data_IF_567935082866
#
_entry.id   IF_567935082866
#
_cell.length_a   1.000
_cell.length_b   1.000
_cell.length_c   1.000
_cell.angle_alpha   90.00
_cell.angle_beta   90.00
_cell.angle_gamma   90.00
#
_symmetry.space_group_name_H-M   'P 1'
#
loop_
_entity.id
_entity.type
_entity.pdbx_description
1 polymer ?
#
# COMPACT_ATOMS: atom_id res chain seq x y z
N UNK A 1 -9.73 -1.16 6.50
CA UNK A 1 -9.58 0.23 7.16
C UNK A 1 -8.44 -0.09 7.76
N UNK A 2 -7.45 1.20 8.02
CA UNK A 2 -6.08 1.34 8.47
C UNK A 2 -6.18 0.59 10.25
N UNK A 3 -5.13 -0.53 10.50
CA UNK A 3 -4.68 -0.82 11.77
C UNK A 3 -3.35 -1.04 12.55
N UNK A 4 -3.41 0.18 13.10
CA UNK A 4 -1.94 0.12 14.00
C UNK A 4 -1.63 -1.03 14.62
N UNK A 5 -1.11 -2.59 13.93
CA UNK A 5 -0.24 -3.84 14.43
C UNK A 5 0.47 -3.92 13.74
N UNK A 6 1.37 -4.57 13.92
CA UNK A 6 2.59 -5.14 13.78
C UNK A 6 1.98 -6.92 12.72
N UNK A 7 2.36 -6.86 11.56
CA UNK A 7 1.96 -7.78 10.35
C UNK A 7 3.18 -8.86 10.02
N UNK A 8 2.97 -9.23 8.74
CA UNK A 8 3.77 -9.82 8.29
C UNK A 8 4.77 -8.98 7.88
N UNK A 9 6.32 -10.12 7.30
CA UNK A 9 7.23 -9.48 6.93
C UNK A 9 6.88 -9.90 5.39
N UNK A 10 7.44 -8.70 4.00
CA UNK A 10 7.25 -9.19 3.08
C UNK A 10 8.67 -9.04 1.88
N UNK A 11 8.41 -10.10 1.23
CA UNK A 11 10.20 -9.86 0.45
C UNK A 11 9.17 -9.25 -1.36
N UNK A 12 9.23 -7.41 -1.30
CA UNK A 12 8.70 -7.31 -2.89
C UNK A 12 10.17 -6.12 -2.71
N UNK A 13 9.57 -5.33 -4.15
CA UNK A 13 10.34 -4.37 -4.66
C UNK A 13 11.06 -3.14 -3.82
N UNK A 14 10.59 -2.71 -2.42
CA UNK A 14 11.19 -1.78 -1.24
C UNK A 14 11.90 -2.53 -0.62
N UNK A 15 12.11 -3.70 -0.59
CA UNK A 15 13.26 -4.55 -0.06
C UNK A 15 14.42 -4.52 -0.68
N UNK A 16 14.70 -4.58 -2.05
CA UNK A 16 15.73 -4.67 -2.49
C UNK A 16 16.37 -2.86 -3.40
N UNK A 17 15.18 -1.74 -2.99
CA UNK A 17 15.56 -0.66 -2.91
C UNK A 17 16.35 -0.34 -2.23
N UNK A 18 16.15 -0.74 -0.67
CA UNK A 18 16.86 -0.45 0.36
C UNK A 18 18.16 -1.22 0.90
N UNK A 19 18.03 -2.05 0.09
CA UNK A 19 19.08 -3.04 0.48
C UNK A 19 20.64 -2.68 -0.32
N UNK A 20 20.01 -2.70 -1.73
CA UNK A 20 21.33 -2.31 -2.89
C UNK A 20 21.70 -0.89 -3.16
N UNK A 21 20.22 0.04 -3.04
CA UNK A 21 20.56 1.59 -3.52
C UNK A 21 20.44 2.48 -2.30
N UNK A 22 20.16 2.08 -0.74
CA UNK A 22 20.03 2.97 0.27
C UNK A 22 19.01 3.60 0.27
N UNK A 23 17.77 3.56 -0.33
CA UNK A 23 16.39 4.33 -0.48
C UNK A 23 15.83 3.79 -0.03
N UNK A 24 15.30 4.35 1.08
CA UNK A 24 14.11 4.42 2.35
C UNK A 24 12.78 4.08 1.50
N UNK A 25 12.11 2.82 1.59
CA UNK A 25 10.89 2.64 1.26
C UNK A 25 9.96 2.05 1.86
N UNK A 26 8.83 2.35 1.44
CA UNK A 26 7.83 1.58 2.29
C UNK A 26 6.59 1.05 0.96
N UNK A 27 6.43 0.02 1.97
CA UNK A 27 4.73 -0.91 0.63
C UNK A 27 3.84 -0.81 1.20
N UNK A 28 2.41 -0.59 0.73
CA UNK A 28 1.11 0.06 0.93
C UNK A 28 0.62 -1.33 0.33
N UNK A 29 0.55 -2.87 1.13
CA UNK A 29 0.49 -4.09 0.41
C UNK A 29 -0.87 -4.55 1.22
N UNK A 30 -2.51 -4.99 0.19
CA UNK A 30 -2.93 -5.76 0.99
C UNK A 30 -2.76 -7.20 0.96
N UNK A 31 -2.78 -7.92 2.14
CA UNK A 31 -2.23 -9.65 1.73
C UNK A 31 -3.92 -10.37 2.05
N UNK A 32 -5.11 -9.19 2.51
CA UNK A 32 -6.19 -10.25 2.72
C UNK A 32 -7.38 -9.79 1.45
N UNK A 33 -6.81 -9.75 0.22
CA UNK A 33 -7.88 -9.27 -0.66
C UNK A 33 -8.41 -10.22 -1.13
N UNK A 34 -9.78 -10.26 -1.17
CA UNK A 34 -10.81 -8.78 -0.71
C UNK A 34 -10.85 -8.76 1.00
N UNK A 35 -10.48 -10.34 1.42
CA UNK A 35 -11.00 -10.35 2.48
C UNK A 35 -10.11 -11.73 3.16
N UNK A 36 -10.18 -11.98 4.43
CA UNK A 36 -9.12 -12.85 5.11
C UNK A 36 -10.23 -14.40 4.92
N UNK A 37 -10.84 -14.39 4.55
CA UNK A 37 -11.78 -16.17 4.14
C UNK A 37 -11.65 -15.96 2.36
N UNK A 38 -11.52 -15.21 1.50
CA UNK A 38 -11.36 -15.41 -0.39
C UNK A 38 -10.40 -14.49 -0.32
N UNK A 39 -9.71 -15.01 -1.24
CA UNK A 39 -7.96 -14.40 -1.95
C UNK A 39 -8.46 -13.85 -2.90
N UNK A 40 -8.26 -13.05 -3.91
CA UNK A 40 -7.95 -13.33 -5.30
C UNK A 40 -7.03 -12.72 -5.86
N UNK A 41 -5.53 -12.33 -5.00
CA UNK A 41 -4.57 -12.16 -5.74
C UNK A 41 -4.17 -13.88 -6.74
N UNK A 42 -3.56 -13.75 -7.54
CA UNK A 42 -2.68 -14.43 -8.76
C UNK A 42 -4.16 -15.62 -8.51
N UNK A 43 -5.38 -14.88 -8.87
CA UNK A 43 -6.71 -15.66 -9.09
C UNK A 43 -7.25 -15.08 -10.51
N UNK A 44 -8.14 -15.85 -11.13
CA UNK A 44 -9.36 -15.31 -12.23
C UNK A 44 -10.10 -14.01 -11.91
N UNK A 45 -9.59 -14.06 -10.72
CA UNK A 45 -11.00 -12.94 -9.98
C UNK A 45 -10.33 -11.59 -9.65
N UNK A 46 -8.76 -11.42 -9.89
CA UNK A 46 -8.06 -9.90 -9.91
C UNK A 46 -9.06 -9.14 -11.45
N UNK A 47 -10.08 -8.99 -10.66
CA UNK A 47 -10.28 -8.27 -12.25
C UNK A 47 -10.98 -6.84 -11.51
N UNK A 48 -11.07 -5.88 -12.73
CA UNK A 48 -11.69 -4.36 -11.92
C UNK A 48 -13.21 -4.87 -11.09
N UNK A 49 -13.98 -5.30 -11.31
CA UNK A 49 -15.66 -5.16 -10.42
C UNK A 49 -15.11 -5.89 -9.53
N UNK A 50 -14.07 -6.69 -8.69
CA UNK A 50 -13.51 -6.84 -7.77
C UNK A 50 -12.81 -5.74 -6.36
N UNK A 51 -12.60 -4.50 -7.19
CA UNK A 51 -12.18 -3.68 -6.96
C UNK A 51 -12.82 -3.08 -5.78
N UNK A 52 -12.61 -2.02 -4.80
CA UNK A 52 -13.41 -1.43 -3.67
C UNK A 52 -13.20 -0.28 -4.02
N UNK A 53 -13.97 0.73 -4.43
CA UNK A 53 -13.55 1.71 -4.98
C UNK A 53 -13.55 3.24 -3.68
N UNK A 54 -14.13 2.55 -2.40
CA UNK A 54 -13.77 3.09 -0.74
C UNK A 54 -12.16 2.95 -0.19
N UNK A 55 -11.85 1.45 -1.26
CA UNK A 55 -10.49 1.39 -0.32
C UNK A 55 -9.45 2.44 -1.07
N UNK A 56 -9.49 2.07 -3.02
CA UNK A 56 -8.80 3.02 -3.18
C UNK A 56 -9.04 4.69 -3.02
N UNK A 57 -9.76 5.01 -2.82
CA UNK A 57 -10.35 6.76 -2.38
C UNK A 57 -9.46 7.00 -0.99
N UNK A 58 -9.36 5.76 -0.14
CA UNK A 58 -8.75 6.11 1.55
C UNK A 58 -7.35 5.72 1.15
N UNK A 59 -6.76 4.78 0.06
CA UNK A 59 -5.12 4.65 -0.26
C UNK A 59 -4.71 6.16 -0.81
N UNK A 60 -5.32 6.58 -2.00
CA UNK A 60 -5.05 7.62 -2.48
C UNK A 60 -5.44 9.13 -1.64
N UNK A 61 -6.32 9.40 -0.75
CA UNK A 61 -6.52 10.28 -0.34
C UNK A 61 -5.35 10.37 1.18
N UNK A 62 -4.57 9.50 1.81
CA UNK A 62 -3.71 9.62 2.61
C UNK A 62 -2.42 10.07 1.71
N UNK A 63 -2.05 9.53 0.70
CA UNK A 63 -1.08 9.79 -0.04
C UNK A 63 -0.73 11.12 -0.75
N UNK A 64 -2.32 11.42 -1.07
CA UNK A 64 -2.36 12.60 -1.64
C UNK A 64 -1.87 13.73 -0.72
N UNK A 65 -2.63 13.70 0.44
CA UNK A 65 -2.34 14.69 2.14
C UNK A 65 -0.49 14.30 1.70
N UNK A 66 0.21 13.26 2.20
CA UNK A 66 1.27 13.13 2.65
C UNK A 66 2.49 14.17 1.54
N UNK A 67 2.31 13.50 0.32
CA UNK A 67 2.83 14.08 -0.36
C UNK A 67 2.99 16.06 -0.42
N UNK A 68 1.40 16.33 -0.06
CA UNK A 68 0.91 17.90 -0.57
C UNK A 68 1.64 18.15 0.95
N UNK A 69 1.46 17.67 2.39
CA UNK A 69 2.24 18.38 3.49
C UNK A 69 3.66 18.10 3.38
N UNK A 70 4.64 17.20 2.71
CA UNK A 70 5.47 17.30 2.61
C UNK A 70 6.07 18.24 1.51
N UNK A 71 6.00 18.23 0.47
CA UNK A 71 6.31 19.29 -0.25
C UNK A 71 6.33 20.86 0.43
N UNK A 72 4.77 20.94 1.19
CA UNK A 72 5.09 22.05 1.94
C UNK A 72 5.97 22.41 3.14
N UNK A 73 6.21 21.47 3.93
CA UNK A 73 7.14 21.48 5.03
C UNK A 73 8.46 21.20 4.36
N UNK A 74 8.90 21.02 3.29
CA UNK A 74 10.26 21.80 2.27
C UNK A 74 10.40 22.76 1.59
N UNK A 75 9.28 23.49 2.35
CA UNK A 75 9.21 25.08 1.71
C UNK A 75 9.92 26.02 2.55
N UNK A 76 10.35 25.52 3.82
CA UNK A 76 11.44 26.14 4.96
C UNK A 76 12.70 25.83 4.81
#
# INVERSE_FOLDING_TARGET
>A
QFENRMGQAVMDDHYYLYKYAKIPAIDIIDFEYPNKDVNYWHTLQDIPQNCSAKSLEAVGSVITHFIYSQDEGIKE
#
